data_IF_848303228864
#
_entry.id   IF_848303228864
#
_cell.length_a   1.000
_cell.length_b   1.000
_cell.length_c   1.000
_cell.angle_alpha   90.00
_cell.angle_beta   90.00
_cell.angle_gamma   90.00
#
_symmetry.space_group_name_H-M   'P 1'
#
loop_
_entity.id
_entity.type
_entity.pdbx_description
1 polymer ?
#
# COMPACT_ATOMS: atom_id res chain seq x y z
N UNK A 1 -16.09 5.47 -6.94
CA UNK A 1 -15.54 5.90 -5.53
C UNK A 1 -13.93 5.69 -5.38
N UNK A 2 -13.58 6.55 -4.86
CA UNK A 2 -11.97 5.83 -4.86
C UNK A 2 -11.70 5.62 -3.42
N UNK A 3 -12.43 4.71 -2.71
CA UNK A 3 -11.84 4.17 -1.24
C UNK A 3 -10.57 4.28 -0.98
N UNK A 4 -10.04 5.30 -0.07
CA UNK A 4 -8.82 5.20 0.26
C UNK A 4 -8.28 4.99 1.60
N UNK A 5 -7.47 4.42 2.39
CA UNK A 5 -7.58 3.22 3.01
C UNK A 5 -7.22 4.24 4.75
N UNK A 6 -6.23 5.06 4.38
CA UNK A 6 -5.77 5.88 5.50
C UNK A 6 -4.03 6.47 5.17
N UNK A 7 -3.94 7.73 5.89
CA UNK A 7 -3.07 9.02 5.14
C UNK A 7 -2.05 8.01 6.25
N UNK A 8 -1.34 8.43 5.30
CA UNK A 8 0.91 8.21 6.01
C UNK A 8 0.65 7.00 6.29
N UNK A 9 0.07 5.83 6.49
CA UNK A 9 0.08 5.10 7.27
C UNK A 9 1.07 3.61 6.18
N UNK A 10 0.64 3.70 4.82
CA UNK A 10 1.13 2.59 4.32
C UNK A 10 2.96 2.28 4.35
N UNK A 11 3.60 1.24 4.72
CA UNK A 11 4.76 0.87 4.52
C UNK A 11 5.01 0.83 3.05
N UNK A 12 4.31 0.63 1.98
CA UNK A 12 5.15 0.67 0.85
C UNK A 12 6.18 1.34 0.02
N UNK A 13 6.87 0.59 -0.33
CA UNK A 13 8.49 0.92 -1.10
C UNK A 13 8.72 0.97 -2.49
N UNK A 14 8.99 1.77 -3.13
CA UNK A 14 9.56 1.11 -4.85
C UNK A 14 10.98 1.82 -4.92
N UNK A 15 11.71 1.05 -5.21
CA UNK A 15 13.46 1.37 -5.27
C UNK A 15 13.27 1.34 -7.43
N UNK A 16 13.40 2.67 -7.51
CA UNK A 16 12.94 3.00 -8.79
C UNK A 16 14.10 2.52 -9.74
N UNK A 17 15.75 3.01 -8.88
CA UNK A 17 16.78 1.75 -9.54
C UNK A 17 16.63 -0.02 -9.68
N UNK A 18 16.01 -0.71 -8.88
CA UNK A 18 15.62 -1.75 -9.56
C UNK A 18 14.55 -2.00 -10.37
N UNK A 19 13.92 -1.00 -10.32
CA UNK A 19 12.59 -1.46 -11.51
C UNK A 19 13.07 -1.08 -12.68
N UNK A 20 12.67 -2.55 -13.24
CA UNK A 20 12.78 -2.87 -14.98
C UNK A 20 11.67 -2.16 -15.73
N UNK A 21 10.09 -1.60 -15.47
CA UNK A 21 8.88 -1.10 -16.19
C UNK A 21 8.55 -2.15 -16.48
N UNK A 22 8.56 -3.61 -15.98
CA UNK A 22 7.51 -4.07 -16.37
C UNK A 22 5.66 -4.54 -16.28
N UNK A 23 5.55 -3.17 -15.82
CA UNK A 23 4.53 -3.06 -15.91
C UNK A 23 3.71 -3.90 -14.70
N UNK A 24 3.63 -5.18 -14.29
CA UNK A 24 2.98 -6.15 -13.31
C UNK A 24 2.99 -5.45 -11.44
N UNK A 25 3.20 -4.30 -11.18
CA UNK A 25 2.61 -3.93 -10.54
C UNK A 25 1.44 -3.00 -10.38
N UNK A 26 1.42 -2.42 -11.85
CA UNK A 26 -0.15 -1.99 -12.23
C UNK A 26 -0.96 -3.10 -12.28
N UNK A 27 -0.81 -3.91 -12.51
CA UNK A 27 -1.66 -5.24 -13.43
C UNK A 27 -2.67 -5.57 -12.16
N UNK A 28 -1.56 -5.70 -11.15
CA UNK A 28 -1.76 -6.66 -9.68
C UNK A 28 -2.27 -5.64 -8.45
N UNK A 29 -2.36 -4.49 -9.00
CA UNK A 29 -2.86 -3.47 -7.95
C UNK A 29 -4.33 -2.90 -7.79
N UNK A 30 -5.34 -3.91 -7.15
CA UNK A 30 -6.93 -3.72 -7.30
C UNK A 30 -6.95 -2.18 -7.14
N UNK A 31 -6.58 -1.41 -6.00
CA UNK A 31 -6.56 0.07 -6.03
C UNK A 31 -5.81 1.34 -6.58
N UNK A 32 -5.34 0.94 -7.65
CA UNK A 32 -4.76 1.28 -8.54
C UNK A 32 -3.50 2.52 -8.44
N UNK A 33 -2.81 1.77 -7.04
CA UNK A 33 -1.71 2.68 -6.63
C UNK A 33 -0.39 3.11 -7.59
N UNK A 34 -0.16 2.29 -8.38
CA UNK A 34 1.05 2.09 -9.32
C UNK A 34 0.36 3.07 -10.80
N UNK A 35 1.39 3.59 -11.28
CA UNK A 35 1.41 4.19 -13.19
C UNK A 35 2.99 3.84 -13.33
N UNK A 36 2.81 3.61 -14.35
CA UNK A 36 3.75 3.22 -15.46
C UNK A 36 4.28 4.29 -16.44
N UNK A 37 5.09 5.06 -16.69
CA UNK A 37 5.21 5.80 -17.31
C UNK A 37 7.06 5.31 -18.36
N UNK A 38 7.22 5.66 -19.40
CA UNK A 38 9.02 5.79 -19.88
C UNK A 38 9.92 4.67 -19.38
N UNK A 39 9.14 3.00 -19.01
CA UNK A 39 9.48 1.82 -18.35
C UNK A 39 10.08 2.24 -17.09
N UNK A 40 9.35 3.03 -16.41
CA UNK A 40 10.04 2.73 -15.15
C UNK A 40 8.37 2.80 -14.54
N UNK A 41 8.03 2.43 -13.04
CA UNK A 41 7.14 2.34 -12.59
C UNK A 41 7.24 3.72 -11.24
N UNK A 42 5.81 3.89 -11.08
CA UNK A 42 5.92 5.40 -9.87
C UNK A 42 4.56 5.14 -9.21
N UNK A 43 4.82 5.39 -7.38
CA UNK A 43 3.45 5.47 -6.82
C UNK A 43 2.83 6.75 -7.29
N UNK A 44 1.78 6.47 -7.53
CA UNK A 44 0.49 7.77 -7.41
C UNK A 44 0.03 8.11 -6.27
N UNK A 45 -0.70 7.12 -5.96
CA UNK A 45 -1.74 7.00 -4.40
C UNK A 45 -1.02 6.45 -3.50
N UNK A 46 -0.68 6.59 -2.81
CA UNK A 46 0.24 5.74 -1.44
C UNK A 46 -0.79 5.26 -0.55
N UNK A 47 -1.83 6.39 -0.27
CA UNK A 47 -3.04 6.15 0.66
C UNK A 47 -3.72 5.15 0.39
N UNK A 48 -4.38 4.89 -1.25
CA UNK A 48 -5.33 3.52 -1.28
C UNK A 48 -4.29 2.47 -1.38
N UNK A 49 -2.89 2.25 -0.87
CA UNK A 49 -2.36 0.66 -0.89
C UNK A 49 -2.78 0.31 0.50
N UNK A 50 -4.17 -0.55 0.42
CA UNK A 50 -4.18 -1.65 1.74
C UNK A 50 -3.02 -2.66 2.32
N UNK A 51 -2.05 -2.59 1.73
CA UNK A 51 -0.55 -3.60 2.37
C UNK A 51 -0.71 -5.12 1.71
N UNK A 52 -2.10 -5.50 0.60
CA UNK A 52 -2.27 -6.32 0.58
C UNK A 52 -0.66 -7.34 0.10
N UNK A 53 0.29 -6.86 -0.39
CA UNK A 53 1.69 -7.38 -1.05
C UNK A 53 1.69 -7.85 -2.22
N UNK A 54 0.38 -7.78 -2.91
CA UNK A 54 0.53 -8.55 -4.45
C UNK A 54 1.62 -7.91 -5.15
N UNK A 55 1.76 -6.42 -5.28
CA UNK A 55 2.66 -5.86 -6.23
C UNK A 55 3.95 -6.47 -5.49
N UNK A 56 4.35 -6.52 -4.34
CA UNK A 56 6.19 -7.03 -4.03
C UNK A 56 6.27 -8.57 -4.21
N UNK A 57 4.79 -9.12 -4.28
CA UNK A 57 5.26 -10.83 -4.76
C UNK A 57 5.50 -10.90 -6.30
N UNK A 58 4.93 -10.27 -7.12
CA UNK A 58 4.80 -10.32 -8.73
C UNK A 58 5.99 -9.06 -9.09
N UNK A 59 6.86 -8.82 -8.37
CA UNK A 59 7.77 -8.10 -8.65
C UNK A 59 8.80 -8.85 -9.19
N UNK A 60 9.57 -9.18 -10.48
CA UNK A 60 10.42 -9.78 -10.70
C UNK A 60 11.78 -9.46 -10.30
N UNK A 61 12.33 -8.01 -10.02
CA UNK A 61 13.07 -7.32 -9.67
C UNK A 61 12.99 -6.94 -8.40
N UNK A 62 12.43 -7.82 -7.61
CA UNK A 62 12.22 -7.27 -6.32
C UNK A 62 12.70 -6.00 -5.91
N UNK A 63 12.03 -5.35 -6.95
CA UNK A 63 11.82 -3.49 -6.54
C UNK A 63 10.77 -2.77 -5.57
N UNK A 64 9.91 -3.75 -4.96
CA UNK A 64 9.04 -2.93 -4.16
C UNK A 64 8.62 -4.12 -3.06
N UNK A 65 8.52 -3.37 -1.90
CA UNK A 65 8.56 -3.80 -0.72
C UNK A 65 7.46 -3.30 0.64
N UNK A 66 6.55 -3.90 1.23
CA UNK A 66 5.72 -3.65 1.89
C UNK A 66 5.64 -4.63 3.09
N UNK A 67 5.23 -4.29 3.44
CA UNK A 67 4.74 -5.01 5.75
C UNK A 67 3.31 -5.65 4.69
N UNK A 68 2.72 -6.91 4.41
CA UNK A 68 1.83 -7.39 4.21
C UNK A 68 1.38 -8.05 5.17
N UNK A 69 -0.02 -7.13 5.16
CA UNK A 69 -1.01 -7.69 6.48
C UNK A 69 -2.87 -7.18 6.19
N UNK A 70 -3.10 -7.35 7.31
CA UNK A 70 -4.60 -6.60 7.39
C UNK A 70 -4.16 -5.15 8.22
N UNK A 71 -3.09 -4.99 8.67
CA UNK A 71 -2.73 -3.47 9.10
C UNK A 71 -3.88 -2.68 10.11
N UNK A 72 -4.55 -1.78 9.42
CA UNK A 72 -4.85 -0.54 9.84
C UNK A 72 -6.69 -1.52 9.48
N UNK A 73 -6.67 -2.16 8.72
CA UNK A 73 -8.42 -2.57 8.65
C UNK A 73 -8.93 -2.64 9.76
N UNK A 74 -8.88 -3.21 10.74
CA UNK A 74 -9.83 -2.69 12.25
C UNK A 74 -9.69 -1.65 12.38
N UNK A 75 -9.11 -0.07 12.22
CA UNK A 75 -8.83 0.91 12.34
C UNK A 75 -10.02 1.47 12.02
N UNK A 76 -10.39 1.50 10.47
CA UNK A 76 -11.17 1.69 9.50
C UNK A 76 -12.50 1.31 9.94
N UNK A 77 -12.53 -0.29 10.26
CA UNK A 77 -13.92 -1.06 10.40
C UNK A 77 -14.50 -0.10 12.07
N UNK A 78 -13.97 -0.12 12.35
CA UNK A 78 -13.89 0.77 13.89
C UNK A 78 -14.36 1.94 13.81
N UNK A 79 -13.81 3.63 13.40
CA UNK A 79 -13.96 4.35 12.58
C UNK A 79 -15.31 4.51 12.03
N UNK A 80 -15.18 3.29 11.10
CA UNK A 80 -17.30 3.40 10.39
C UNK A 80 -18.15 2.64 11.52
N UNK A 81 -17.91 2.01 12.75
CA UNK A 81 -18.96 1.91 13.63
C UNK A 81 -18.97 2.76 14.73
N UNK A 82 -18.18 3.80 14.83
CA UNK A 82 -18.16 4.14 16.05
C UNK A 82 -18.41 5.67 15.41
N UNK A 83 -18.33 5.80 14.19
CA UNK A 83 -18.04 7.53 13.18
C UNK A 83 -17.13 8.48 13.94
N UNK A 84 -15.78 7.52 14.81
CA UNK A 84 -14.86 8.35 15.04
C UNK A 84 -13.68 8.88 13.94
N UNK A 85 -13.00 9.46 14.08
CA UNK A 85 -11.84 9.58 12.93
C UNK A 85 -11.01 8.05 13.19
N UNK A 86 -10.41 7.39 12.22
CA UNK A 86 -9.83 6.12 12.21
C UNK A 86 -8.32 6.56 12.21
N UNK A 87 -8.06 6.23 13.43
CA UNK A 87 -6.62 6.28 13.51
C UNK A 87 -5.78 5.28 14.03
N UNK A 88 -4.20 5.01 13.23
CA UNK A 88 -3.38 3.63 13.53
C UNK A 88 -2.77 4.39 14.31
N UNK A 89 -2.63 4.36 15.50
CA UNK A 89 -1.61 4.83 16.66
C UNK A 89 -0.93 3.10 16.72
N UNK A 90 0.62 3.26 15.93
CA UNK A 90 1.35 1.89 15.91
C UNK A 90 2.75 3.02 16.63
N UNK A 91 2.47 3.87 17.58
CA UNK A 91 3.63 4.53 18.70
C UNK A 91 3.98 4.05 19.30
N UNK A 92 3.09 2.23 20.12
CA UNK A 92 3.91 1.58 21.31
C UNK A 92 4.10 0.25 20.38
N UNK A 93 5.67 -0.20 21.10
CA UNK A 93 6.01 -1.52 20.60
C UNK A 93 5.50 -2.50 20.31
N UNK A 94 5.98 -3.58 19.46
CA UNK A 94 5.48 -4.97 18.65
C UNK A 94 4.02 -5.61 18.72
N UNK A 95 3.18 -4.34 18.84
CA UNK A 95 1.87 -5.22 19.13
C UNK A 95 0.89 -3.79 18.34
N UNK A 96 1.25 -3.78 16.64
CA UNK A 96 0.15 -3.36 16.09
C UNK A 96 0.05 -4.60 15.24
N UNK A 97 -1.35 -5.53 16.05
CA UNK A 97 -2.43 -6.88 15.78
C UNK A 97 -3.58 -6.75 16.89
#
# INVERSE_FOLDING_TARGET
>A
MKHRYLKNVATLRLSAEKCIGCGRCAEVCPHGVFKVNERKARIEDKDSCMECGACAKNCPANAITVDAGVGCAAAVIIGWLTGSEPSCDCSGGDECC
#
